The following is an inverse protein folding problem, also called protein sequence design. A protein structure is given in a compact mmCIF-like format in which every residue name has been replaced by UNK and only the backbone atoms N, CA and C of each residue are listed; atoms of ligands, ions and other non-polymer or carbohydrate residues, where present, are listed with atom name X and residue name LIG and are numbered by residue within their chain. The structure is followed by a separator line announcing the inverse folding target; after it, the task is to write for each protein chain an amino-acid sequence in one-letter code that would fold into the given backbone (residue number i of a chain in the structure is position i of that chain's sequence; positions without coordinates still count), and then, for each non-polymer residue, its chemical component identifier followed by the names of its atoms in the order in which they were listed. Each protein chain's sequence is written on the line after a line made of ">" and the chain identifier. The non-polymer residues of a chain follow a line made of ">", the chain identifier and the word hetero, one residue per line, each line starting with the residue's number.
data_IF_075471700102
#
_entry.id   IF_075471700102
#
_cell.length_a   1.000
_cell.length_b   1.000
_cell.length_c   1.000
_cell.angle_alpha   90.00
_cell.angle_beta   90.00
_cell.angle_gamma   90.00
#
_symmetry.space_group_name_H-M   'P 1'
#
loop_
_entity.id
_entity.type
_entity.pdbx_description
1 polymer ?
#
# COMPACT_ATOMS: atom_id res chain seq x y z
N UNK A 1 -7.60 21.11 -7.08
CA UNK A 1 -7.32 19.75 -8.18
C UNK A 1 -6.18 19.62 -7.59
N UNK A 2 -5.82 18.39 -7.31
CA UNK A 2 -4.12 18.30 -6.32
C UNK A 2 -3.94 16.85 -7.19
N UNK A 3 -2.67 17.03 -7.11
CA UNK A 3 -1.91 15.29 -8.28
C UNK A 3 -1.10 14.32 -6.98
N UNK A 4 -2.21 13.82 -7.33
CA UNK A 4 -1.91 12.75 -5.85
C UNK A 4 -1.31 11.03 -6.64
N UNK A 5 0.15 10.74 -6.55
CA UNK A 5 0.51 9.28 -6.93
C UNK A 5 0.51 8.44 -5.56
N UNK A 6 -0.32 7.18 -5.81
CA UNK A 6 0.02 5.98 -5.07
C UNK A 6 1.08 4.93 -5.16
N UNK A 7 1.64 4.26 -4.95
CA UNK A 7 2.83 3.46 -5.55
C UNK A 7 3.18 2.57 -4.42
N UNK A 8 2.25 1.51 -4.77
CA UNK A 8 2.22 -0.26 -4.51
C UNK A 8 3.21 -0.64 -5.01
N UNK A 9 3.43 -2.13 -4.22
CA UNK A 9 4.10 -3.34 -4.48
C UNK A 9 3.14 -4.31 -5.43
N UNK A 10 1.92 -4.63 -5.33
CA UNK A 10 1.34 -5.64 -5.88
C UNK A 10 0.10 -5.25 -6.11
N UNK A 11 -0.46 -5.92 -7.16
CA UNK A 11 -2.03 -5.73 -7.26
C UNK A 11 -3.15 -6.09 -6.09
N UNK A 12 -3.77 -5.23 -5.47
CA UNK A 12 -4.61 -5.57 -4.24
C UNK A 12 -4.01 -4.28 -3.12
N UNK A 13 -3.14 -4.09 -3.04
CA UNK A 13 -2.15 -2.91 -1.92
C UNK A 13 -3.29 -1.66 -2.30
N UNK A 14 -3.24 -1.32 -3.28
CA UNK A 14 -4.02 -0.13 -4.08
C UNK A 14 -5.47 0.11 -3.00
N UNK A 15 -6.21 -0.93 -3.19
CA UNK A 15 -7.59 -1.33 -2.39
C UNK A 15 -7.05 -1.44 -0.98
N UNK A 16 -6.28 -2.47 -0.45
CA UNK A 16 -6.28 -2.29 0.77
C UNK A 16 -5.65 -1.89 1.80
N UNK A 17 -4.51 -0.83 1.51
CA UNK A 17 -4.13 0.49 2.51
C UNK A 17 -4.86 1.45 1.89
N UNK A 18 -4.60 2.43 0.56
CA UNK A 18 -5.52 3.23 0.48
C UNK A 18 -6.55 3.76 -0.22
N UNK A 19 -7.00 2.31 -0.80
CA UNK A 19 -8.41 2.24 -1.29
C UNK A 19 -9.53 3.25 -1.18
N UNK A 20 -9.63 3.39 0.09
CA UNK A 20 -10.46 4.93 0.67
C UNK A 20 -9.91 6.16 0.55
N UNK A 21 -8.45 6.61 0.67
CA UNK A 21 -8.47 7.54 0.04
C UNK A 21 -8.22 8.13 -1.46
N UNK A 22 -7.98 7.18 -2.07
CA UNK A 22 -7.94 7.06 -3.74
C UNK A 22 -9.29 6.84 -4.24
N UNK A 23 -10.20 6.58 -3.31
CA UNK A 23 -11.89 7.37 -4.18
C UNK A 23 -12.05 8.06 -3.64
N UNK A 24 -11.69 8.90 -2.22
CA UNK A 24 -12.29 9.81 -1.66
C UNK A 24 -11.71 11.08 -2.30
N UNK A 25 -10.17 11.45 -2.80
CA UNK A 25 -9.83 12.31 -3.35
C UNK A 25 -10.33 12.09 -5.23
N UNK A 26 -10.61 10.95 -5.38
CA UNK A 26 -11.14 10.74 -6.90
C UNK A 26 -12.11 11.54 -7.12
N UNK A 27 -13.39 11.19 -6.29
CA UNK A 27 -14.60 12.05 -6.19
C UNK A 27 -14.79 13.71 -5.97
N UNK A 28 -13.58 13.60 -5.05
CA UNK A 28 -13.58 15.32 -5.18
C UNK A 28 -12.93 16.02 -6.43
N UNK A 29 -12.55 15.36 -7.34
CA UNK A 29 -12.15 15.75 -8.59
C UNK A 29 -10.71 15.99 -8.61
N UNK A 30 -9.80 15.37 -7.63
CA UNK A 30 -8.42 15.34 -7.94
C UNK A 30 -7.62 14.51 -8.83
N UNK A 31 -6.55 14.97 -9.33
CA UNK A 31 -5.98 13.62 -10.52
C UNK A 31 -5.54 12.70 -9.40
N UNK A 32 -5.57 11.36 -9.46
CA UNK A 32 -5.32 10.12 -8.82
C UNK A 32 -4.62 9.39 -9.37
N UNK A 33 -3.51 8.69 -9.16
CA UNK A 33 -2.55 7.96 -9.98
C UNK A 33 -2.04 7.08 -9.47
N UNK A 34 -2.13 5.53 -9.87
CA UNK A 34 -1.65 4.26 -9.11
C UNK A 34 -0.23 4.12 -9.84
N UNK A 35 0.53 3.55 -9.52
CA UNK A 35 1.76 2.85 -9.87
C UNK A 35 2.22 1.49 -9.16
N UNK A 36 1.72 0.30 -9.57
CA UNK A 36 2.39 -0.98 -9.12
C UNK A 36 4.03 -1.67 -9.37
N UNK A 37 4.51 -2.10 -8.32
CA UNK A 37 5.71 -2.19 -8.70
C UNK A 37 5.80 -3.33 -9.45
N UNK A 38 4.98 -4.32 -9.22
CA UNK A 38 4.87 -5.52 -9.72
C UNK A 38 3.71 -6.54 -9.95
N UNK A 39 3.93 -7.47 -10.50
CA UNK A 39 2.28 -7.97 -11.56
C UNK A 39 1.68 -9.06 -9.66
N UNK A 40 3.07 -9.46 -9.18
CA UNK A 40 2.36 -10.12 -7.42
C UNK A 40 2.35 -11.59 -7.79
N UNK A 41 3.35 -11.84 -8.98
CA UNK A 41 3.25 -13.72 -9.58
C UNK A 41 3.66 -14.52 -8.57
N UNK A 42 4.05 -14.20 -7.59
CA UNK A 42 4.32 -15.55 -6.34
C UNK A 42 3.58 -15.08 -5.04
N UNK A 43 2.18 -14.60 -5.37
CA UNK A 43 1.00 -15.13 -4.88
C UNK A 43 0.04 -16.29 -4.20
N UNK A 44 -0.56 -16.08 -3.47
CA UNK A 44 -1.44 -17.70 -3.41
C UNK A 44 -2.69 -17.60 -4.20
N UNK A 45 -3.64 -18.56 -4.26
CA UNK A 45 -4.69 -18.06 -5.09
C UNK A 45 -6.10 -18.72 -4.63
N UNK A 46 -7.15 -17.50 -4.03
CA UNK A 46 -7.96 -17.80 -3.09
C UNK A 46 -8.93 -18.53 -3.88
N UNK A 47 -9.52 -19.10 -4.82
CA UNK A 47 -10.62 -19.34 -5.73
C UNK A 47 -10.36 -20.88 -6.42
N UNK A 48 -10.76 -22.20 -5.96
CA UNK A 48 -10.16 -23.01 -6.48
C UNK A 48 -10.05 -23.60 -8.05
N UNK A 49 -10.75 -22.91 -8.41
CA UNK A 49 -10.78 -23.09 -9.66
C UNK A 49 -9.52 -22.47 -10.73
N UNK A 50 -9.40 -21.43 -9.86
CA UNK A 50 -7.78 -20.53 -10.42
C UNK A 50 -6.32 -21.22 -9.57
N UNK A 51 -7.17 -22.40 -8.63
CA UNK A 51 -5.61 -22.92 -8.07
C UNK A 51 -4.21 -23.21 -8.57
N UNK A 52 -4.38 -23.82 -10.27
CA UNK A 52 -3.29 -24.19 -10.56
C UNK A 52 -2.50 -23.08 -11.11
N UNK A 53 -3.15 -21.95 -10.88
CA UNK A 53 -1.96 -20.80 -11.32
C UNK A 53 -1.18 -20.32 -10.03
N UNK A 54 -1.59 -20.86 -8.71
CA UNK A 54 -0.73 -20.80 -7.80
C UNK A 54 0.98 -21.41 -8.30
N UNK A 55 1.74 -20.78 -7.52
CA UNK A 55 3.17 -21.30 -7.43
C UNK A 55 3.47 -22.94 -6.45
N UNK A 56 3.75 -23.90 -6.60
CA UNK A 56 4.17 -25.06 -5.57
C UNK A 56 4.62 -24.20 -4.30
N UNK A 57 4.59 -24.07 -3.10
CA UNK A 57 4.86 -23.54 -2.26
C UNK A 57 6.82 -24.12 -1.81
N UNK A 58 7.58 -23.45 -1.74
CA UNK A 58 8.89 -23.27 -1.92
C UNK A 58 9.61 -24.00 -2.75
N UNK A 59 9.33 -23.53 -4.17
CA UNK A 59 9.58 -23.96 -5.67
C UNK A 59 9.61 -22.54 -6.54
N UNK A 60 11.04 -22.45 -6.82
CA UNK A 60 11.06 -21.06 -7.68
C UNK A 60 10.30 -21.94 -9.09
N UNK A 61 9.97 -20.33 -9.08
CA UNK A 61 9.69 -20.48 -10.69
C UNK A 61 10.66 -20.46 -11.77
N UNK A 62 10.84 -21.47 -12.99
CA UNK A 62 11.88 -21.41 -13.71
C UNK A 62 12.05 -19.98 -14.37
N UNK A 63 13.12 -19.18 -14.24
CA UNK A 63 12.79 -17.40 -15.00
C UNK A 63 12.42 -17.20 -16.39
N UNK A 64 12.87 -18.38 -17.02
CA UNK A 64 11.74 -18.41 -18.32
C UNK A 64 10.83 -18.87 -18.92
N UNK A 65 9.77 -19.42 -17.89
CA UNK A 65 8.38 -19.67 -18.02
C UNK A 65 7.82 -18.53 -17.84
N UNK A 66 6.45 -18.72 -18.61
CA UNK A 66 6.06 -17.16 -18.15
C UNK A 66 4.49 -17.55 -17.24
N UNK A 67 4.18 -16.20 -16.61
CA UNK A 67 3.76 -16.13 -15.04
C UNK A 67 2.09 -15.99 -15.38
N UNK A 68 1.44 -16.71 -15.80
CA UNK A 68 -0.16 -16.93 -16.02
C UNK A 68 -0.74 -16.22 -14.86
N UNK A 69 -0.62 -16.03 -13.31
CA UNK A 69 -1.23 -15.76 -12.20
C UNK A 69 -1.08 -14.03 -12.76
N UNK A 70 0.07 -13.24 -13.08
CA UNK A 70 0.23 -12.08 -13.61
C UNK A 70 -0.49 -11.27 -14.58
N UNK A 71 -0.93 -12.20 -15.68
CA UNK A 71 -1.91 -11.59 -16.61
C UNK A 71 -3.48 -11.30 -16.17
N UNK A 72 -3.83 -12.64 -14.76
CA UNK A 72 -5.08 -12.43 -14.08
C UNK A 72 -4.79 -11.41 -12.95
N UNK A 73 -4.05 -11.29 -12.18
CA UNK A 73 -3.91 -10.07 -11.17
C UNK A 73 -3.89 -8.71 -12.20
N UNK A 74 -2.90 -8.60 -13.61
CA UNK A 74 -3.14 -7.31 -13.79
C UNK A 74 -4.83 -6.64 -14.36
N UNK A 75 -5.22 -8.04 -14.55
CA UNK A 75 -7.01 -7.90 -14.81
C UNK A 75 -7.88 -7.51 -14.14
N UNK A 76 -7.32 -8.07 -12.91
CA UNK A 76 -8.03 -7.64 -11.32
C UNK A 76 -7.32 -6.26 -11.10
N UNK A 77 -6.34 -5.52 -11.21
CA UNK A 77 -5.80 -4.39 -10.86
C UNK A 77 -6.73 -3.47 -11.87
N UNK A 78 -6.48 -3.77 -12.89
CA UNK A 78 -7.35 -2.26 -14.29
C UNK A 78 -8.51 -2.96 -13.46
N UNK A 79 -9.18 -3.80 -13.20
CA UNK A 79 -10.64 -3.14 -12.47
C UNK A 79 -11.08 -2.48 -11.22
N UNK A 80 -10.26 -2.98 -10.52
CA UNK A 80 -10.12 -2.64 -9.38
C UNK A 80 -9.61 -0.62 -9.22
N UNK A 81 -8.91 -0.26 -9.94
CA UNK A 81 -8.65 1.00 -10.16
C UNK A 81 -9.87 1.59 -11.07
N UNK A 82 -10.59 1.20 -11.77
CA UNK A 82 -11.67 1.27 -12.33
C UNK A 82 -12.58 1.78 -11.66
N UNK A 83 -13.19 0.83 -10.38
CA UNK A 83 -13.99 1.12 -9.40
C UNK A 83 -13.63 2.25 -8.12
N UNK A 84 -12.12 2.51 -8.26
CA UNK A 84 -11.52 3.78 -7.30
C UNK A 84 -11.78 5.08 -8.06
N UNK A 85 -11.86 5.05 -9.37
CA UNK A 85 -12.00 6.48 -10.35
C UNK A 85 -10.62 7.07 -10.23
N UNK A 86 -9.60 5.86 -10.18
CA UNK A 86 -8.19 6.47 -10.83
C UNK A 86 -7.75 6.71 -12.06
N UNK A 87 -7.23 8.11 -11.89
CA UNK A 87 -7.36 8.96 -13.36
C UNK A 87 -5.80 7.88 -14.64
N UNK A 88 -5.17 7.25 -13.65
CA UNK A 88 -3.88 6.33 -14.33
C UNK A 88 -3.89 5.80 -13.45
N UNK A 89 -3.19 4.23 -14.43
CA UNK A 89 -2.70 3.30 -13.60
C UNK A 89 -1.76 2.29 -14.85
N UNK A 90 -0.31 2.47 -14.04
CA UNK A 90 0.51 2.13 -14.68
C UNK A 90 1.43 0.96 -13.91
N UNK A 91 2.35 -0.22 -14.66
CA UNK A 91 2.61 -1.34 -13.64
C UNK A 91 4.42 -1.00 -13.84
N UNK A 92 5.47 -0.80 -12.80
CA UNK A 92 6.62 -0.50 -12.73
C UNK A 92 7.38 -0.87 -13.84
N UNK A 93 8.29 -0.42 -14.95
CA UNK A 93 9.04 -1.03 -15.86
C UNK A 93 8.71 -1.54 -17.14
N UNK A 94 7.27 -2.03 -16.86
CA UNK A 94 6.66 -2.20 -18.19
C UNK A 94 6.66 -1.43 -19.67
N UNK A 95 6.98 0.06 -19.62
CA UNK A 95 7.41 0.58 -20.67
C UNK A 95 8.47 0.47 -21.08
N UNK A 96 9.23 -0.35 -20.81
CA UNK A 96 10.89 -0.81 -21.47
C UNK A 96 10.84 -1.99 -22.23
N UNK A 97 9.16 -3.06 -22.22
CA UNK A 97 8.61 -4.19 -22.44
C UNK A 97 8.71 -5.18 -21.37
N UNK A 98 8.60 -5.97 -21.27
CA UNK A 98 8.33 -7.26 -20.47
C UNK A 98 10.03 -7.61 -19.88
N UNK A 99 10.81 -7.87 -20.69
CA UNK A 99 12.17 -8.38 -19.77
C UNK A 99 13.08 -6.94 -19.10
N UNK A 100 12.36 -5.61 -18.71
CA UNK A 100 12.26 -4.93 -17.70
C UNK A 100 11.25 -4.59 -16.87
N UNK A 101 10.49 -5.92 -16.91
CA UNK A 101 8.98 -5.76 -15.76
C UNK A 101 9.99 -6.47 -14.49
N UNK A 102 9.82 -5.42 -13.37
CA UNK A 102 10.14 -6.23 -12.42
C UNK A 102 9.40 -7.18 -11.56
N UNK A 103 9.40 -8.64 -11.64
CA UNK A 103 8.99 -9.56 -10.57
C UNK A 103 9.09 -9.57 -9.10
N UNK A 104 7.30 -9.80 -8.94
CA UNK A 104 7.09 -10.23 -7.23
C UNK A 104 8.36 -10.98 -6.60
N UNK A 105 8.75 -10.70 -5.28
CA UNK A 105 10.02 -11.49 -4.96
C UNK A 105 9.68 -12.53 -4.09
N UNK A 106 8.19 -12.49 -3.90
CA UNK A 106 7.57 -13.19 -2.81
C UNK A 106 8.25 -12.76 -1.49
N UNK A 107 7.55 -13.59 -0.46
CA UNK A 107 7.51 -13.33 1.44
C UNK A 107 9.53 -13.33 1.51
N UNK A 108 9.33 -13.27 2.93
CA UNK A 108 10.90 -13.12 3.01
C UNK A 108 11.33 -14.41 3.47
N UNK A 109 12.65 -14.88 3.07
CA UNK A 109 13.15 -16.21 3.20
C UNK A 109 12.65 -17.03 1.91
N UNK A 110 11.69 -17.01 1.21
CA UNK A 110 11.35 -17.74 -0.02
C UNK A 110 12.47 -17.82 -1.19
N UNK A 111 12.51 -18.54 -2.13
CA UNK A 111 13.74 -19.25 -3.23
C UNK A 111 13.10 -17.84 -4.33
N UNK A 112 12.29 -17.53 -4.79
CA UNK A 112 12.17 -16.48 -4.82
C UNK A 112 12.63 -15.14 -5.64
N UNK A 113 12.92 -14.76 -4.28
CA UNK A 113 13.99 -13.67 -4.07
C UNK A 113 15.59 -14.07 -4.70
N UNK A 114 15.81 -15.09 -5.45
CA UNK A 114 16.97 -15.01 -5.72
C UNK A 114 16.22 -15.17 -7.74
N UNK A 115 15.22 -14.56 -7.79
CA UNK A 115 14.55 -14.72 -9.12
C UNK A 115 16.05 -13.46 -10.02
N UNK A 116 16.32 -13.35 -11.07
CA UNK A 116 16.82 -11.87 -11.86
C UNK A 116 16.33 -10.80 -11.80
N UNK A 117 14.86 -10.85 -11.89
CA UNK A 117 14.11 -9.90 -12.01
C UNK A 117 13.24 -9.38 -10.62
N UNK A 118 13.81 -10.40 -9.71
CA UNK A 118 13.48 -9.90 -8.41
C UNK A 118 13.13 -8.27 -7.87
N UNK A 119 11.91 -8.03 -7.61
CA UNK A 119 12.24 -6.55 -7.43
C UNK A 119 12.39 -5.88 -6.13
N UNK A 120 12.67 -6.51 -4.57
CA UNK A 120 13.39 -6.57 -3.59
C UNK A 120 14.65 -6.21 -3.78
N UNK A 121 15.35 -6.88 -5.37
CA UNK A 121 16.85 -7.14 -4.84
C UNK A 121 17.20 -5.91 -6.39
N UNK A 122 16.66 -5.52 -6.79
CA UNK A 122 16.38 -4.34 -8.06
C UNK A 122 17.01 -3.17 -7.29
N UNK A 123 18.07 -2.69 -8.56
CA UNK A 123 18.98 -1.19 -8.09
C UNK A 123 18.27 0.14 -7.73
N UNK A 124 18.65 0.28 -6.52
CA UNK A 124 17.52 1.36 -6.12
C UNK A 124 17.71 3.23 -6.87
N UNK A 125 19.03 3.02 -7.47
CA UNK A 125 19.05 4.13 -8.23
C UNK A 125 18.30 4.21 -9.91
N UNK A 126 17.68 2.53 -10.37
CA UNK A 126 16.94 2.18 -11.67
C UNK A 126 15.42 2.70 -11.51
N UNK A 127 14.92 1.67 -10.09
CA UNK A 127 13.76 2.21 -9.73
C UNK A 127 13.01 3.32 -9.01
N UNK A 128 14.12 3.98 -8.43
CA UNK A 128 14.02 5.48 -8.28
C UNK A 128 13.66 6.08 -9.25
N UNK A 129 15.00 6.30 -10.48
CA UNK A 129 14.46 6.85 -10.89
C UNK A 129 13.94 6.96 -11.74
N UNK A 130 13.21 5.35 -12.42
CA UNK A 130 11.13 5.08 -13.26
C UNK A 130 10.29 5.82 -12.73
N UNK A 131 10.59 5.82 -10.63
CA UNK A 131 9.31 6.66 -10.25
C UNK A 131 9.20 8.06 -10.27
N UNK A 132 10.71 9.04 -9.90
CA UNK A 132 10.93 10.10 -10.30
C UNK A 132 10.46 10.37 -11.59
N UNK A 133 10.65 9.64 -12.74
CA UNK A 133 10.75 10.28 -13.93
C UNK A 133 8.62 10.19 -14.01
N UNK A 134 8.27 9.63 -13.61
CA UNK A 134 6.25 9.69 -12.96
C UNK A 134 6.01 10.77 -11.70
N UNK A 135 6.79 11.33 -11.12
CA UNK A 135 6.62 11.97 -10.02
C UNK A 135 6.84 13.55 -11.07
N UNK A 136 7.47 13.56 -11.92
CA UNK A 136 7.60 14.98 -12.60
C UNK A 136 6.97 15.20 -13.47
N UNK A 137 6.70 13.61 -14.44
CA UNK A 137 6.29 13.95 -15.54
C UNK A 137 4.62 14.32 -15.34
N UNK A 138 3.78 13.65 -13.97
CA UNK A 138 2.67 14.15 -14.09
C UNK A 138 2.34 15.26 -12.76
N UNK A 139 4.03 16.30 -12.58
CA UNK A 139 3.95 17.26 -11.56
C UNK A 139 3.31 16.84 -10.45
N UNK A 140 3.33 15.44 -9.78
CA UNK A 140 3.05 14.61 -8.33
C UNK A 140 2.68 16.40 -7.53
N UNK A 141 2.11 16.76 -6.65
CA UNK A 141 1.78 17.00 -5.07
C UNK A 141 2.23 16.16 -3.96
N UNK A 142 1.88 15.17 -3.62
CA UNK A 142 1.61 14.27 -2.70
C UNK A 142 1.89 12.64 -3.37
N UNK A 143 2.74 12.13 -2.69
CA UNK A 143 2.82 10.69 -2.73
C UNK A 143 2.80 9.73 -1.75
N UNK A 144 1.91 8.74 -1.74
CA UNK A 144 1.71 7.99 -0.96
C UNK A 144 2.37 6.20 -1.00
N UNK A 145 2.99 5.81 0.14
CA UNK A 145 3.61 4.11 0.13
C UNK A 145 3.62 3.48 1.61
N UNK A 146 4.37 2.81 1.60
CA UNK A 146 4.20 2.22 3.08
C UNK A 146 5.50 3.62 3.66
N UNK A 147 5.77 2.71 4.88
CA UNK A 147 6.46 2.96 6.35
C UNK A 147 8.11 2.22 5.83
N UNK A 148 8.96 2.91 6.50
CA UNK A 148 10.48 1.78 6.28
C UNK A 148 10.68 0.35 6.42
N UNK A 149 9.30 0.15 7.28
CA UNK A 149 8.99 -1.29 7.74
C UNK A 149 7.83 -2.32 6.21
N UNK A 150 7.74 -1.60 5.23
CA UNK A 150 6.98 -2.01 4.20
C UNK A 150 5.57 -2.92 4.63
N UNK A 151 4.72 -2.03 6.04
CA UNK A 151 3.52 -2.14 6.97
C UNK A 151 3.77 -3.38 7.55
N UNK A 152 3.91 -4.82 6.56
CA UNK A 152 4.15 -5.76 7.67
C UNK A 152 5.21 -6.24 7.60
N UNK A 153 6.38 -6.03 6.77
CA UNK A 153 7.45 -6.40 6.36
C UNK A 153 7.59 -7.53 5.05
N UNK A 154 6.97 -7.17 4.08
CA UNK A 154 7.15 -7.94 2.74
C UNK A 154 8.56 -7.06 2.20
N UNK A 155 8.87 -7.96 1.82
CA UNK A 155 10.59 -7.56 1.17
C UNK A 155 9.96 -6.68 -0.02
N UNK A 156 9.24 -6.63 -1.10
CA UNK A 156 8.57 -5.70 -2.06
C UNK A 156 8.33 -4.02 -1.42
N UNK A 157 7.39 -4.24 0.16
CA UNK A 157 7.16 -3.04 0.14
C UNK A 157 7.95 -2.13 1.10
N UNK A 158 9.37 -2.96 1.27
CA UNK A 158 10.05 -2.30 1.97
C UNK A 158 11.25 -1.87 0.86
N UNK A 159 10.63 -2.60 -0.57
CA UNK A 159 11.78 -1.89 -1.83
C UNK A 159 11.37 -0.80 -2.11
N UNK A 160 9.66 -0.92 -2.21
CA UNK A 160 8.82 0.41 -2.59
C UNK A 160 8.79 1.50 -2.13
N UNK A 161 8.77 1.69 -0.92
CA UNK A 161 9.63 2.62 0.27
C UNK A 161 10.45 3.09 0.04
N UNK A 162 11.16 2.38 -0.40
CA UNK A 162 12.97 2.78 -0.46
C UNK A 162 12.85 3.44 -1.78
N UNK A 163 12.83 3.05 -2.62
CA UNK A 163 12.37 2.90 -4.48
C UNK A 163 11.54 4.72 -3.98
N UNK A 164 10.74 4.88 -3.71
CA UNK A 164 9.72 6.24 -3.61
C UNK A 164 10.84 7.13 -2.97
N UNK A 165 10.99 6.93 -1.90
CA UNK A 165 11.94 7.33 -1.01
C UNK A 165 13.03 8.13 -2.40
N UNK A 166 14.00 7.56 -2.95
CA UNK A 166 14.81 8.36 -3.47
C UNK A 166 14.35 8.34 -4.70
N UNK A 167 13.39 8.11 -4.98
CA UNK A 167 12.38 9.14 -6.15
C UNK A 167 12.48 10.28 -5.65
N UNK A 168 11.44 10.73 -4.82
CA UNK A 168 11.32 11.96 -3.76
C UNK A 168 12.26 13.16 -3.70
N UNK A 169 13.90 12.11 -3.53
CA UNK A 169 14.70 12.88 -3.25
C UNK A 169 15.30 13.87 -4.85
N UNK A 170 15.26 13.17 -5.81
CA UNK A 170 15.82 13.50 -6.96
C UNK A 170 15.05 14.05 -8.07
N UNK A 171 13.62 13.87 -7.97
CA UNK A 171 12.74 14.77 -8.44
C UNK A 171 12.77 15.75 -8.42
N UNK A 172 12.43 16.38 -9.55
CA UNK A 172 12.19 17.76 -9.40
C UNK A 172 10.86 18.69 -8.77
N UNK A 173 9.68 17.61 -8.87
CA UNK A 173 8.21 18.20 -8.50
C UNK A 173 8.41 18.23 -7.07
N UNK A 174 9.14 17.57 -6.22
CA UNK A 174 9.32 17.82 -4.23
C UNK A 174 8.37 17.66 -4.08
N UNK A 175 7.51 16.42 -4.24
CA UNK A 175 5.90 16.15 -3.79
C UNK A 175 6.35 15.89 -1.97
N UNK A 176 5.14 16.03 -1.59
CA UNK A 176 4.80 15.34 -0.17
C UNK A 176 4.74 14.18 -0.12
N UNK A 177 5.63 13.87 0.66
CA UNK A 177 5.57 11.72 1.31
C UNK A 177 5.00 11.33 1.79
N UNK A 178 4.29 10.69 2.21
CA UNK A 178 3.75 10.04 3.69
C UNK A 178 3.18 8.19 3.27
N UNK A 179 3.24 7.63 4.39
CA UNK A 179 3.06 6.34 4.62
C UNK A 179 1.55 5.71 5.32
N UNK A 180 1.24 4.56 4.53
CA UNK A 180 -0.32 4.35 5.19
C UNK A 180 0.10 3.88 6.42
N UNK A 181 -0.64 4.26 7.25
CA UNK A 181 -0.08 3.54 8.90
C UNK A 181 -1.48 3.62 9.50
N UNK A 182 -1.89 2.43 10.94
CA UNK A 182 -3.08 2.87 11.75
C UNK A 182 -2.29 3.05 13.15
N UNK A 183 -3.49 4.25 13.26
CA UNK A 183 -3.33 4.19 14.85
C UNK A 183 -3.66 2.89 15.79
N UNK A 184 -2.46 2.98 16.96
CA UNK A 184 -2.89 1.96 17.93
C UNK A 184 -4.46 1.94 18.32
N UNK A 185 -4.58 3.24 18.28
CA UNK A 185 -6.17 2.72 19.29
C UNK A 185 -7.11 2.20 18.12
N UNK A 186 -7.05 2.58 16.73
CA UNK A 186 -7.68 2.19 15.71
C UNK A 186 -7.83 0.63 15.18
N UNK A 187 -6.29 0.39 15.34
CA UNK A 187 -6.26 -1.43 15.65
C UNK A 187 -6.50 -1.91 16.69
N UNK A 188 -7.10 -1.12 17.88
CA UNK A 188 -7.79 -2.19 18.85
C UNK A 188 -9.14 -2.11 18.75
N UNK A 189 -9.04 -0.94 18.42
CA UNK A 189 -11.14 -0.86 17.96
C UNK A 189 -11.27 -1.86 17.12
N UNK A 190 -10.16 -1.75 15.98
CA UNK A 190 -10.97 -2.97 14.73
C UNK A 190 -10.68 -4.26 15.20
N UNK A 191 -10.02 -4.69 16.10
CA UNK A 191 -10.08 -6.27 16.51
C UNK A 191 -11.26 -6.02 17.74
N UNK A 192 -11.83 -5.43 18.59
CA UNK A 192 -12.53 -4.98 19.25
C UNK A 192 -13.86 -5.90 18.11
N UNK A 193 -14.28 -4.84 17.44
CA UNK A 193 -15.34 -5.03 16.44
C UNK A 193 -15.58 -6.44 15.12
N UNK A 194 -14.18 -6.63 15.11
CA UNK A 194 -14.07 -7.95 14.71
C UNK A 194 -14.39 -8.55 15.17
N UNK A 195 -13.76 -9.25 16.49
CA UNK A 195 -14.71 -10.00 18.05
C UNK A 195 -15.39 -9.98 18.32
N UNK A 196 -16.71 -8.55 18.22
CA UNK A 196 -18.24 -8.56 18.19
C UNK A 196 -18.83 -9.40 16.70
N UNK A 197 -18.19 -9.34 15.71
CA UNK A 197 -19.20 -9.38 14.37
C UNK A 197 -18.87 -10.36 13.63
N UNK A 198 -17.66 -10.76 13.69
CA UNK A 198 -17.09 -12.08 12.55
C UNK A 198 -17.25 -13.27 13.61
N UNK A 199 -17.97 -14.22 12.98
CA UNK A 199 -19.18 -15.29 13.29
C UNK A 199 -18.40 -16.53 12.42
N UNK A 200 -17.59 -16.26 11.12
CA UNK A 200 -17.31 -17.16 9.96
C UNK A 200 -16.80 -18.56 10.38
N UNK A 201 -17.31 -19.73 9.93
CA UNK A 201 -16.61 -20.90 10.11
C UNK A 201 -15.20 -20.89 9.35
N UNK A 202 -13.74 -21.12 10.77
CA UNK A 202 -12.69 -21.26 9.21
C UNK A 202 -11.94 -20.23 9.32
N UNK A 203 -12.39 -18.92 10.10
CA UNK A 203 -11.93 -17.46 9.81
C UNK A 203 -10.99 -17.21 11.00
N UNK A 204 -9.99 -16.50 10.96
CA UNK A 204 -9.10 -16.17 12.20
C UNK A 204 -9.40 -14.88 12.41
N UNK A 205 -10.28 -14.58 14.01
CA UNK A 205 -10.15 -13.36 14.47
C UNK A 205 -8.92 -13.11 15.17
N UNK A 206 -8.02 -12.13 14.85
CA UNK A 206 -7.60 -11.44 15.55
C UNK A 206 -7.49 -11.44 17.33
N UNK A 207 -7.24 -11.89 18.19
CA UNK A 207 -6.97 -11.44 19.39
C UNK A 207 -6.35 -10.27 20.15
N UNK A 208 -7.00 -9.73 21.12
CA UNK A 208 -6.33 -8.25 21.56
C UNK A 208 -5.21 -8.66 22.02
N UNK A 209 -4.76 -9.86 22.10
CA UNK A 209 -3.22 -9.71 22.68
C UNK A 209 -2.11 -10.20 21.98
N UNK A 210 -2.37 -10.40 20.47
CA UNK A 210 -1.70 -10.56 19.49
C UNK A 210 -1.20 -9.73 19.06
N UNK A 211 0.59 -9.88 18.44
CA UNK A 211 1.37 -8.66 17.99
C UNK A 211 0.51 -8.05 16.93
N UNK A 212 0.65 -6.63 16.83
CA UNK A 212 0.14 -5.86 15.56
C UNK A 212 1.86 -5.87 14.52
N UNK A 213 1.28 -5.63 13.45
CA UNK A 213 1.85 -5.43 12.09
C UNK A 213 2.71 -4.05 12.45
N UNK A 214 3.72 -3.92 12.24
CA UNK A 214 4.86 -2.88 12.34
C UNK A 214 4.11 -1.26 11.91
N UNK A 215 3.46 -1.50 10.84
CA UNK A 215 2.26 -0.29 10.42
C UNK A 215 1.54 0.46 11.33
N UNK A 216 1.29 -0.64 12.76
CA UNK A 216 0.41 0.31 13.45
C UNK A 216 1.56 0.87 14.74
N UNK A 217 0.86 2.36 14.65
CA UNK A 217 2.17 3.09 15.35
C UNK A 217 1.20 3.76 16.36
N UNK A 218 1.93 4.74 17.30
CA UNK A 218 1.84 5.21 18.36
C UNK A 218 0.75 6.59 17.34
N UNK A 219 -0.67 6.69 18.22
CA UNK A 219 -1.48 7.65 17.81
C UNK A 219 -0.95 8.99 17.40
N UNK A 220 0.04 9.26 17.76
CA UNK A 220 0.22 10.98 17.55
C UNK A 220 1.51 11.12 16.42
N UNK A 221 1.85 9.87 16.18
CA UNK A 221 2.62 9.64 14.59
C UNK A 221 1.94 10.18 13.52
N UNK A 222 0.62 9.42 13.52
CA UNK A 222 -0.26 9.71 12.20
C UNK A 222 -1.26 11.26 12.37
N UNK A 223 -0.30 11.84 11.23
CA UNK A 223 -0.83 13.52 11.39
C UNK A 223 -2.23 13.26 10.10
N UNK A 224 -2.40 12.63 9.36
CA UNK A 224 -3.61 12.97 8.95
C UNK A 224 -4.22 11.65 8.38
N UNK A 225 -5.60 11.40 8.28
CA UNK A 225 -6.81 10.59 7.79
C UNK A 225 -7.88 10.87 6.68
N UNK A 226 -8.02 10.02 6.32
CA UNK A 226 -9.64 10.16 5.48
C UNK A 226 -10.45 9.45 6.06
N UNK A 227 -11.96 9.64 6.11
CA UNK A 227 -13.01 9.02 6.88
C UNK A 227 -14.40 9.42 5.74
N UNK A 228 -14.41 7.99 5.27
CA UNK A 228 -15.50 8.75 4.07
C UNK A 228 -16.40 7.26 3.86
N UNK A 229 -17.67 7.64 4.38
CA UNK A 229 -18.43 6.00 3.87
C UNK A 229 -19.01 5.75 2.38
N UNK A 230 -19.00 6.76 1.60
CA UNK A 230 -19.10 6.92 -0.13
C UNK A 230 -18.05 6.21 -0.12
N UNK A 231 -16.61 6.48 0.09
CA UNK A 231 -15.56 5.94 -0.68
C UNK A 231 -15.64 4.50 0.08
N UNK A 232 -16.15 4.42 1.02
CA UNK A 232 -16.08 2.89 1.66
C UNK A 232 -16.23 1.64 1.00
N UNK A 233 -17.85 2.49 0.11
CA UNK A 233 -17.93 1.12 -0.79
C UNK A 233 -17.96 1.03 -2.07
N UNK A 234 -16.99 2.05 -2.77
CA UNK A 234 -15.97 1.76 -3.53
C UNK A 234 -14.81 1.18 -3.30
N UNK A 235 -13.98 1.18 -1.96
CA UNK A 235 -13.11 0.54 -1.84
C UNK A 235 -13.19 -1.17 -2.00
N UNK A 236 -14.69 -1.38 -1.18
CA UNK A 236 -15.39 -2.68 -0.67
C UNK A 236 -15.50 -3.14 -2.48
N UNK A 237 -16.03 -2.33 -3.38
CA UNK A 237 -16.20 -2.74 -4.67
C UNK A 237 -14.77 -3.05 -5.19
N UNK A 238 -13.50 -2.34 -4.97
CA UNK A 238 -12.47 -2.86 -5.94
C UNK A 238 -11.77 -3.69 -5.36
N UNK A 239 -11.53 -3.95 -3.77
CA UNK A 239 -11.35 -5.25 -3.40
C UNK A 239 -11.87 -6.80 -3.79
N UNK A 240 -13.28 -6.40 -3.89
CA UNK A 240 -14.15 -7.57 -4.61
C UNK A 240 -13.54 -8.09 -6.38
N UNK A 241 -12.76 -7.00 -6.81
CA UNK A 241 -11.98 -7.44 -8.21
C UNK A 241 -10.87 -8.29 -8.32
N UNK A 242 -9.82 -7.82 -6.93
CA UNK A 242 -9.00 -9.49 -6.26
C UNK A 242 -9.53 -10.30 -5.99
N UNK A 243 -9.96 -11.01 -6.50
CA UNK A 243 -10.93 -12.27 -6.67
C UNK A 243 -10.21 -13.48 -6.04
N UNK A 244 -8.45 -13.64 -6.62
CA UNK A 244 -7.80 -13.93 -6.52
C UNK A 244 -7.17 -14.10 -5.17
N UNK A 245 -7.00 -12.80 -4.48
CA UNK A 245 -6.46 -12.13 -3.48
C UNK A 245 -7.18 -11.89 -2.07
N UNK A 246 -8.75 -11.42 -2.25
CA UNK A 246 -9.40 -11.03 -1.34
C UNK A 246 -10.71 -11.53 -1.25
N UNK A 247 -11.28 -11.92 -0.12
CA UNK A 247 -12.41 -12.15 -0.07
C UNK A 247 -13.33 -11.17 0.84
N UNK A 248 -14.14 -10.17 -0.18
CA UNK A 248 -14.94 -9.27 1.04
C UNK A 248 -16.54 -9.66 1.51
N UNK A 249 -16.64 -9.45 2.73
CA UNK A 249 -17.99 -9.55 3.46
C UNK A 249 -18.72 -8.38 3.71
N UNK A 250 -19.59 -8.35 4.82
CA UNK A 250 -19.97 -7.15 5.05
C UNK A 250 -19.56 -6.95 6.25
N UNK A 251 -18.99 -5.64 5.31
CA UNK A 251 -17.75 -4.65 6.80
C UNK A 251 -16.44 -4.89 6.82
N UNK A 252 -15.67 -6.77 6.56
CA UNK A 252 -14.59 -6.94 6.99
C UNK A 252 -14.47 -7.65 5.38
N UNK A 253 -13.07 -8.53 5.76
CA UNK A 253 -12.41 -9.45 4.47
C UNK A 253 -11.55 -10.43 5.20
N UNK A 254 -10.96 -11.29 4.16
CA UNK A 254 -9.77 -12.22 4.67
C UNK A 254 -9.42 -12.01 3.27
N UNK A 255 -7.79 -12.42 3.36
CA UNK A 255 -7.15 -12.83 1.96
C UNK A 255 -6.85 -14.40 2.47
N UNK A 256 -5.83 -15.24 1.02
CA UNK A 256 -5.73 -16.36 2.10
C UNK A 256 -5.48 -17.13 3.11
N UNK A 257 -5.06 -16.55 3.82
CA UNK A 257 -4.92 -16.78 5.58
C UNK A 257 -5.49 -16.89 6.50
N UNK A 258 -7.03 -16.55 5.99
CA UNK A 258 -8.37 -16.21 6.71
C UNK A 258 -8.45 -15.86 7.53
N UNK A 259 -7.21 -14.29 7.33
CA UNK A 259 -7.25 -13.47 8.83
C UNK A 259 -8.09 -12.63 8.91
N UNK A 260 -8.86 -12.31 9.06
CA UNK A 260 -10.48 -11.39 9.24
C UNK A 260 -9.53 -9.63 9.55
N UNK A 261 -9.84 -9.25 8.76
CA UNK A 261 -9.27 -7.44 8.55
C UNK A 261 -11.06 -6.37 8.28
N UNK A 262 -11.24 -5.52 9.22
CA UNK A 262 -12.02 -4.56 8.92
C UNK A 262 -12.41 -3.79 8.23
N UNK A 263 -13.00 -3.30 7.00
CA UNK A 263 -13.48 -2.32 6.40
C UNK A 263 -13.82 -0.80 7.29
N UNK A 264 -13.18 -0.86 7.44
CA UNK A 264 -13.81 0.70 8.57
C UNK A 264 -13.97 1.85 8.11
N UNK A 265 -14.19 2.20 7.31
CA UNK A 265 -14.06 3.59 6.61
C UNK A 265 -13.27 4.74 7.07
N UNK A 266 -12.12 3.62 7.05
CA UNK A 266 -10.82 5.05 7.75
C UNK A 266 -9.54 4.22 7.88
N UNK A 267 -8.80 5.84 6.57
CA UNK A 267 -7.14 5.06 6.71
C UNK A 267 -6.77 6.17 7.24
N UNK A 268 -5.52 5.90 7.72
CA UNK A 268 -4.33 6.54 8.55
C UNK A 268 -2.84 6.88 7.80
N UNK A 269 -2.37 7.84 7.78
CA UNK A 269 -1.36 8.14 7.29
C UNK A 269 -0.37 9.23 7.79
N UNK A 270 0.95 9.05 7.96
CA UNK A 270 1.67 9.86 8.38
C UNK A 270 2.67 10.11 7.87
N UNK A 271 3.66 11.52 8.10
CA UNK A 271 4.38 12.20 6.83
C UNK A 271 6.04 11.74 6.98
N UNK A 272 6.38 11.33 5.98
CA UNK A 272 7.52 10.82 6.23
C UNK A 272 9.25 11.72 5.34
N UNK A 273 9.62 11.74 6.42
CA UNK A 273 10.88 12.57 5.82
C UNK A 273 11.75 11.93 4.82
N UNK A 274 11.93 12.14 3.42
CA UNK A 274 12.28 11.78 2.26
C UNK A 274 14.04 11.06 2.80
N UNK A 275 14.87 12.37 3.18
CA UNK A 275 15.68 11.63 3.69
C UNK A 275 16.61 11.00 4.52
N UNK A 276 15.85 10.65 5.55
CA UNK A 276 15.91 9.27 6.93
C UNK A 276 15.04 7.97 6.18
N UNK A 277 14.15 8.29 5.47
CA UNK A 277 13.02 7.04 5.55
C UNK A 277 11.89 7.54 6.98
N UNK A 278 11.80 8.15 7.56
CA UNK A 278 10.92 8.02 9.21
C UNK A 278 9.83 8.24 9.16
N UNK A 279 9.40 8.17 9.53
CA UNK A 279 7.86 8.69 10.28
C UNK A 279 8.74 10.15 11.05
N UNK A 280 7.99 11.39 10.47
CA UNK A 280 7.97 12.48 11.21
C UNK A 280 6.73 12.65 12.06
N UNK A 281 6.97 13.21 13.38
CA UNK A 281 5.87 13.27 14.11
C UNK A 281 6.04 15.14 14.24
N UNK A 282 4.41 15.12 14.61
CA UNK A 282 3.99 16.55 14.38
C UNK A 282 4.68 17.12 15.47
N UNK A 283 5.31 18.06 15.04
CA UNK A 283 5.84 19.29 15.61
C UNK A 283 5.34 20.13 16.49
N UNK A 284 4.81 19.90 18.28
CA UNK A 284 4.25 21.11 18.27
C UNK A 284 5.15 22.08 18.05
N UNK A 285 4.15 23.22 17.88
CA UNK A 285 4.65 24.24 18.28
C UNK A 285 4.56 25.26 19.51
N UNK A 286 5.36 25.06 19.57
CA UNK A 286 5.91 25.77 21.08
C UNK A 286 6.09 27.28 20.98
N UNK A 287 4.60 27.23 21.02
CA UNK A 287 4.56 29.25 21.11
C UNK A 287 5.17 29.68 22.34
N UNK A 288 6.48 30.32 22.36
CA UNK A 288 7.29 30.43 23.51
C UNK A 288 5.59 31.40 24.22
N UNK A 289 5.57 31.19 25.68
CA UNK A 289 5.45 31.92 26.81
C UNK A 289 6.55 32.53 26.91
N UNK A 290 7.06 33.70 26.22
CA UNK A 290 8.29 35.05 26.63
C UNK A 290 6.72 35.86 27.87
N UNK A 291 6.98 35.07 29.11
CA UNK A 291 6.53 36.28 29.97
C UNK A 291 7.60 37.70 29.85
N UNK A 292 7.56 38.64 28.68
CA UNK A 292 7.57 39.87 29.04
C UNK A 292 6.67 40.57 30.36
N UNK A 293 6.80 40.25 31.34
CA UNK A 293 6.93 41.50 32.37
C UNK A 293 7.49 42.93 31.59
N UNK A 294 6.29 43.52 31.27
CA UNK A 294 6.56 44.97 31.36
C UNK A 294 6.17 45.93 32.31
N UNK A 295 6.70 45.89 33.27
CA UNK A 295 7.77 47.14 33.53
C UNK A 295 6.74 47.96 34.47
N UNK A 296 7.13 49.08 35.15
CA UNK A 296 6.99 50.36 35.84
C UNK A 296 6.15 50.11 37.04
N UNK A 297 7.21 50.63 38.44
CA UNK A 297 6.97 51.31 39.15
C UNK A 297 8.23 51.13 40.31
#
# INVERSE_FOLDING_TARGET
>A
MTRLLFVHAHPDDESLWTGLAIAHHARLGDEVHVLTCTLGEEGEVIPSDLAHLELPAGRPRDPEAPDPLADVRRAELRAAVAELGVTSSVVLGEQGGPERSYRDSGMAGTPSAAHPRAFARAPLSETGALIAAHLDRLAIEVVVTYDEHGGYGHPDHIQTHRATREAVRTCSSAPRMYAAVTPDSWAREDRAWLAQHVREPGVLVPAQSDAYPPSVVADELVTDSVQDAQAGAMQAAALRRHRTQVMVHDGWFTLSNRVAARLSGREGYARVDPETGALVAPQHSGEGRSERGRRDE
#
